data_IF_871282811654
#
_entry.id   IF_871282811654
#
_cell.length_a   1.000
_cell.length_b   1.000
_cell.length_c   1.000
_cell.angle_alpha   90.00
_cell.angle_beta   90.00
_cell.angle_gamma   90.00
#
_symmetry.space_group_name_H-M   'P 1'
#
loop_
_entity.id
_entity.type
_entity.pdbx_description
1 polymer ?
#
# COMPACT_ATOMS: atom_id res chain seq x y z
N UNK A 1 9.45 22.83 -17.62
CA UNK A 1 8.33 22.13 -17.39
C UNK A 1 7.71 22.81 -16.56
N UNK A 2 6.24 22.56 -17.13
CA UNK A 2 4.97 22.92 -16.28
C UNK A 2 4.59 22.15 -15.26
N UNK A 3 4.97 22.37 -14.29
CA UNK A 3 3.76 21.29 -12.78
C UNK A 3 2.66 21.62 -12.89
N UNK A 4 2.39 20.61 -13.52
CA UNK A 4 0.69 20.38 -12.98
C UNK A 4 0.61 20.03 -11.93
N UNK A 5 -0.45 20.98 -11.09
CA UNK A 5 -1.19 20.47 -9.37
C UNK A 5 -1.72 19.35 -9.65
N UNK A 6 -1.31 18.30 -9.12
CA UNK A 6 -2.02 16.62 -9.17
C UNK A 6 -3.62 17.02 -8.15
N UNK A 7 -4.62 16.65 -8.45
CA UNK A 7 -5.96 16.34 -7.77
C UNK A 7 -5.32 14.88 -7.04
N UNK A 8 -5.65 15.44 -5.64
CA UNK A 8 -5.34 14.45 -4.71
C UNK A 8 -6.69 14.21 -3.73
N UNK A 9 -7.19 13.49 -3.35
CA UNK A 9 -8.53 13.51 -2.18
C UNK A 9 -7.55 11.95 -0.98
N UNK A 10 -7.73 12.66 0.01
CA UNK A 10 -7.05 11.94 1.12
C UNK A 10 -8.95 11.79 1.64
N UNK A 11 -8.67 10.10 1.84
CA UNK A 11 -9.80 9.14 2.18
C UNK A 11 -9.49 8.28 3.95
N UNK A 12 -10.22 9.12 5.10
CA UNK A 12 -10.05 8.18 6.26
C UNK A 12 -10.79 6.79 6.45
N UNK A 13 -10.31 5.77 6.86
CA UNK A 13 -10.90 4.62 7.56
C UNK A 13 -11.18 3.44 6.37
N UNK A 14 -11.11 2.27 7.54
CA UNK A 14 -11.52 0.81 7.07
C UNK A 14 -11.31 0.40 5.57
N UNK A 15 -10.92 -0.49 5.33
CA UNK A 15 -10.90 -1.70 4.04
C UNK A 15 -12.01 -1.44 3.25
N UNK A 16 -13.33 -1.30 3.48
CA UNK A 16 -14.48 -1.07 2.78
C UNK A 16 -14.53 0.33 2.63
N UNK A 17 -14.23 1.28 3.31
CA UNK A 17 -13.95 2.83 2.82
C UNK A 17 -13.10 3.04 1.79
N UNK A 18 -12.01 2.11 1.85
CA UNK A 18 -10.89 2.32 0.70
C UNK A 18 -11.65 1.93 -0.37
N UNK A 19 -12.27 0.93 -1.07
CA UNK A 19 -12.92 1.03 -1.77
C UNK A 19 -14.16 1.82 -2.41
N UNK A 20 -14.70 2.38 -1.79
CA UNK A 20 -15.76 4.00 -1.76
C UNK A 20 -14.65 4.78 -2.36
N UNK A 21 -13.76 4.77 -1.16
CA UNK A 21 -12.92 6.13 -1.60
C UNK A 21 -12.38 5.91 -3.26
N UNK A 22 -12.19 5.01 -3.65
CA UNK A 22 -11.27 5.11 -5.02
C UNK A 22 -12.73 5.67 -6.16
N UNK A 23 -13.68 5.06 -5.97
CA UNK A 23 -14.85 4.96 -6.55
C UNK A 23 -15.14 6.48 -6.67
N UNK A 24 -15.28 7.17 -5.70
CA UNK A 24 -15.42 8.79 -5.88
C UNK A 24 -14.35 9.11 -6.34
N UNK A 25 -12.60 8.89 -5.58
CA UNK A 25 -11.80 10.07 -6.64
C UNK A 25 -11.67 9.74 -7.98
N UNK A 26 -12.39 8.80 -8.47
CA UNK A 26 -13.43 8.58 -10.28
C UNK A 26 -13.96 9.15 -10.58
N UNK A 27 -14.89 9.12 -9.87
CA UNK A 27 -16.26 9.95 -9.92
C UNK A 27 -16.07 11.51 -10.47
N UNK A 28 -14.76 12.31 -9.46
CA UNK A 28 -14.36 13.30 -8.97
C UNK A 28 -13.43 13.60 -10.19
N UNK A 29 -12.77 12.79 -10.67
CA UNK A 29 -11.87 12.83 -12.02
C UNK A 29 -10.35 13.18 -11.25
N UNK A 30 -9.91 12.85 -10.15
CA UNK A 30 -8.78 12.94 -9.91
C UNK A 30 -7.88 12.44 -9.93
N UNK A 31 -6.97 12.84 -10.22
CA UNK A 31 -5.51 12.22 -11.07
C UNK A 31 -4.77 10.97 -10.34
N UNK A 32 -4.62 10.89 -8.47
CA UNK A 32 -4.09 10.02 -7.67
C UNK A 32 -4.99 10.02 -6.63
N UNK A 33 -5.27 8.79 -6.38
CA UNK A 33 -5.53 8.18 -5.36
C UNK A 33 -4.27 7.81 -3.65
N UNK A 34 -4.07 8.33 -2.71
CA UNK A 34 -3.17 8.17 -1.69
C UNK A 34 -4.02 7.46 -0.96
N UNK A 35 -3.62 6.11 -0.38
CA UNK A 35 -4.08 5.41 0.52
C UNK A 35 -2.79 5.56 1.74
N UNK A 36 -3.43 6.12 2.79
CA UNK A 36 -2.42 6.13 4.03
C UNK A 36 -2.60 5.38 4.91
N UNK A 37 -1.16 4.29 5.32
CA UNK A 37 -1.87 3.21 6.11
C UNK A 37 -1.24 3.05 7.90
N UNK A 38 -1.69 2.71 9.08
CA UNK A 38 -0.86 2.46 9.93
C UNK A 38 0.36 2.11 10.39
N UNK A 39 0.98 2.38 10.73
CA UNK A 39 2.14 1.79 10.51
C UNK A 39 2.47 0.68 11.66
N UNK A 40 2.83 -0.31 11.01
CA UNK A 40 2.89 -1.89 11.63
C UNK A 40 4.04 -2.22 11.92
N UNK A 41 4.41 -3.07 13.03
CA UNK A 41 5.84 -3.36 12.93
C UNK A 41 6.07 -5.02 12.22
N UNK A 42 7.10 -5.19 11.83
CA UNK A 42 7.34 -6.12 10.83
C UNK A 42 7.14 -7.76 11.69
N UNK A 43 7.42 -7.80 12.98
CA UNK A 43 6.29 -9.11 13.87
C UNK A 43 4.86 -9.14 14.23
N UNK A 44 3.96 -8.35 13.44
CA UNK A 44 2.81 -8.49 14.13
C UNK A 44 2.23 -9.16 12.71
N UNK A 45 2.14 -10.33 12.34
CA UNK A 45 1.85 -11.50 11.76
C UNK A 45 -0.22 -10.89 11.22
N UNK A 46 -1.24 -10.50 12.62
CA UNK A 46 -2.06 -10.44 12.21
C UNK A 46 -2.34 -8.95 11.03
N UNK A 47 -1.69 -8.02 11.52
CA UNK A 47 -1.70 -6.68 11.17
C UNK A 47 -1.42 -6.73 9.52
N UNK A 48 0.00 -7.55 9.42
CA UNK A 48 0.71 -7.68 7.85
C UNK A 48 -0.40 -8.61 6.87
N UNK A 49 -0.92 -9.36 7.40
CA UNK A 49 -2.04 -10.06 6.58
C UNK A 49 -3.22 -9.75 6.39
N UNK A 50 -3.35 -8.52 7.48
CA UNK A 50 -5.17 -7.73 7.25
C UNK A 50 -4.41 -6.51 5.73
N UNK A 51 -2.81 -5.95 5.58
CA UNK A 51 -2.60 -4.90 4.82
C UNK A 51 -2.33 -5.60 3.33
N UNK A 52 -1.73 -7.35 3.44
CA UNK A 52 -1.46 -7.72 2.42
C UNK A 52 -3.49 -7.93 1.63
N UNK A 53 -4.10 -8.63 2.26
CA UNK A 53 -5.29 -8.47 2.11
C UNK A 53 -6.28 -7.57 1.37
N UNK A 54 -5.76 -6.29 1.98
CA UNK A 54 -6.14 -4.96 1.59
C UNK A 54 -5.85 -4.29 -0.01
N UNK A 55 -4.28 -4.51 0.06
CA UNK A 55 -3.51 -4.76 -1.21
C UNK A 55 -3.90 -5.64 -1.74
N UNK A 56 -4.43 -6.70 -2.13
CA UNK A 56 -4.71 -7.38 -2.86
C UNK A 56 -6.08 -7.01 -3.61
N UNK A 57 -6.99 -7.22 -2.50
CA UNK A 57 -8.60 -6.56 -2.66
C UNK A 57 -8.55 -4.86 -3.77
N UNK A 58 -7.68 -3.93 -3.41
CA UNK A 58 -7.60 -2.61 -4.37
C UNK A 58 -6.37 -2.56 -5.52
N UNK A 59 -5.94 -3.54 -5.60
CA UNK A 59 -5.00 -3.86 -6.75
C UNK A 59 -4.16 -2.21 -7.01
N UNK A 60 -3.18 -1.76 -6.25
CA UNK A 60 -2.65 -0.07 -6.46
C UNK A 60 -1.51 -0.58 -7.26
N UNK A 61 -1.28 0.79 -8.19
CA UNK A 61 -0.58 0.74 -9.23
C UNK A 61 1.11 0.93 -8.75
N UNK A 62 1.17 1.49 -7.18
CA UNK A 62 2.12 1.56 -6.58
C UNK A 62 2.25 1.23 -5.21
N UNK A 63 3.05 -0.01 -4.44
CA UNK A 63 3.16 0.06 -3.09
C UNK A 63 4.78 0.55 -2.94
N UNK A 64 4.40 1.17 -1.69
CA UNK A 64 5.72 2.49 -1.43
C UNK A 64 6.21 1.88 -0.18
N UNK A 65 7.33 1.52 0.56
CA UNK A 65 8.01 1.13 1.84
C UNK A 65 8.06 2.57 2.68
N UNK A 66 7.56 3.28 3.08
CA UNK A 66 7.88 4.26 3.60
C UNK A 66 9.24 3.61 5.30
N UNK A 67 10.60 3.88 4.77
CA UNK A 67 11.48 3.97 5.97
C UNK A 67 12.07 4.98 6.80
N UNK A 68 12.49 5.36 7.87
CA UNK A 68 13.26 6.22 8.61
C UNK A 68 14.54 6.09 8.07
N UNK A 69 15.42 7.22 7.69
CA UNK A 69 16.59 7.00 6.90
C UNK A 69 18.15 6.01 7.88
N UNK A 70 17.28 6.58 9.20
CA UNK A 70 18.26 6.06 10.83
C UNK A 70 17.81 4.29 10.26
N UNK A 71 17.39 3.52 9.53
CA UNK A 71 16.91 2.65 10.17
C UNK A 71 17.75 1.39 10.03
N UNK A 72 19.15 1.55 9.12
CA UNK A 72 19.79 0.82 8.75
C UNK A 72 19.80 -0.23 8.21
N UNK A 73 20.16 -1.35 9.14
CA UNK A 73 20.22 -2.95 8.80
C UNK A 73 18.83 -3.28 9.41
N UNK A 74 17.85 -2.62 10.05
CA UNK A 74 16.69 -2.97 10.57
C UNK A 74 15.73 -2.66 9.47
N UNK A 75 15.83 -1.61 8.81
CA UNK A 75 14.89 -1.07 7.58
C UNK A 75 14.71 -2.25 6.22
N UNK A 76 16.34 -2.69 6.36
CA UNK A 76 16.55 -4.04 5.27
C UNK A 76 15.74 -5.07 5.72
N UNK A 77 15.35 -5.94 7.06
CA UNK A 77 14.93 -6.64 7.27
C UNK A 77 13.17 -6.52 7.52
N UNK A 78 13.05 -5.47 8.00
CA UNK A 78 11.16 -4.57 7.83
C UNK A 78 10.81 -4.76 6.08
N UNK A 79 11.37 -4.45 5.08
CA UNK A 79 11.46 -4.55 3.92
C UNK A 79 11.05 -6.08 3.54
N UNK A 80 12.22 -7.09 3.38
CA UNK A 80 12.05 -8.22 3.21
C UNK A 80 10.70 -8.67 3.48
N UNK A 81 10.71 -8.55 4.66
CA UNK A 81 9.29 -9.16 5.94
C UNK A 81 7.79 -8.54 4.91
N UNK A 82 8.02 -7.29 4.74
CA UNK A 82 6.92 -6.98 4.26
C UNK A 82 6.35 -7.11 3.15
N UNK A 83 7.81 -7.35 1.99
CA UNK A 83 7.52 -7.39 0.33
C UNK A 83 6.93 -9.05 0.64
N UNK A 84 7.85 -10.31 1.52
CA UNK A 84 7.22 -11.14 1.69
C UNK A 84 5.85 -12.22 2.00
N UNK A 85 5.40 -10.81 2.95
CA UNK A 85 4.03 -10.75 3.34
C UNK A 85 3.47 -10.77 2.04
N UNK A 86 3.74 -9.78 1.18
CA UNK A 86 2.84 -9.35 0.16
C UNK A 86 2.75 -9.76 -0.94
N UNK A 87 3.94 -10.80 -1.02
CA UNK A 87 3.94 -12.13 -2.22
C UNK A 87 3.27 -13.43 -1.72
N UNK A 88 3.78 -13.75 -0.71
CA UNK A 88 3.32 -15.13 0.04
C UNK A 88 1.35 -15.82 -0.12
N UNK A 89 1.10 -14.71 -0.25
CA UNK A 89 -0.38 -14.53 -0.45
C UNK A 89 -1.83 -14.80 -2.23
N UNK A 90 -0.42 -14.97 -3.13
CA UNK A 90 -0.88 -15.34 -4.53
C UNK A 90 -0.92 -16.79 -4.72
N UNK A 91 -1.54 -17.82 -3.55
CA UNK A 91 -1.72 -19.19 -3.25
C UNK A 91 -2.87 -19.82 -3.54
N UNK A 92 -4.03 -18.69 -4.19
CA UNK A 92 -5.63 -19.35 -3.99
C UNK A 92 -6.47 -18.64 -5.68
N UNK A 93 -6.11 -17.84 -6.20
CA UNK A 93 -6.20 -17.26 -7.27
C UNK A 93 -5.18 -16.68 -8.04
N UNK A 94 -5.78 -16.34 -9.81
CA UNK A 94 -4.57 -16.19 -10.61
C UNK A 94 -4.36 -14.49 -10.35
N UNK A 95 -4.25 -13.98 -9.41
CA UNK A 95 -3.69 -12.62 -8.89
C UNK A 95 -2.48 -12.84 -8.90
N UNK A 96 -2.01 -12.09 -9.57
CA UNK A 96 -0.23 -11.51 -9.49
C UNK A 96 0.15 -11.71 -8.32
N UNK A 97 1.57 -12.01 -7.59
CA UNK A 97 1.87 -12.02 -6.74
C UNK A 97 2.42 -10.36 -6.32
N UNK A 98 2.67 -9.59 -5.52
CA UNK A 98 2.66 -7.82 -5.08
C UNK A 98 3.73 -7.97 -4.69
N UNK A 99 4.54 -7.04 -5.27
CA UNK A 99 5.71 -6.84 -4.41
C UNK A 99 5.90 -5.25 -4.06
N UNK A 100 6.68 -5.02 -3.16
CA UNK A 100 7.00 -3.13 -3.26
C UNK A 100 7.95 -2.48 -3.96
N UNK A 101 7.41 -1.56 -5.17
CA UNK A 101 7.79 -1.07 -6.14
C UNK A 101 8.32 0.03 -6.25
N UNK A 102 8.53 0.29 -4.50
CA UNK A 102 9.02 2.17 -4.09
C UNK A 102 9.80 2.27 -2.14
N UNK A 103 11.02 2.58 -2.53
CA UNK A 103 11.00 3.40 -1.35
C UNK A 103 11.07 4.22 -1.19
N UNK A 104 10.67 5.00 -0.17
CA UNK A 104 10.29 6.47 0.51
C UNK A 104 10.75 6.64 1.55
#
# INVERSE_FOLDING_TARGET
MNAKKLRCCFFKRDPVSVTVAIAQAKERENDVVLVDTVGRMQNNNPLINALAKLAEKIDPDLVCFMGGALLRNVGIDQLKMFDSALSSRSGASSVKARHMNGLC
#
